data_IF_847576008336
#
_entry.id   IF_847576008336
#
_cell.length_a   1.000
_cell.length_b   1.000
_cell.length_c   1.000
_cell.angle_alpha   90.00
_cell.angle_beta   90.00
_cell.angle_gamma   90.00
#
_symmetry.space_group_name_H-M   'P 1'
#
loop_
_entity.id
_entity.type
_entity.pdbx_description
1 polymer ?
#
# COMPACT_ATOMS: atom_id res chain seq x y z
N UNK A 1 -3.82 24.42 5.74
CA UNK A 1 -3.19 23.80 4.61
C UNK A 1 -3.54 22.36 4.54
N UNK A 2 -3.97 21.79 3.85
CA UNK A 2 -4.65 20.24 4.06
C UNK A 2 -3.48 19.41 3.71
N UNK A 3 -3.49 18.70 4.76
CA UNK A 3 -2.27 17.43 4.73
C UNK A 3 -2.67 16.55 4.29
N UNK A 4 -1.58 16.44 2.82
CA UNK A 4 -1.54 15.29 2.11
C UNK A 4 -1.63 13.84 2.69
N UNK A 5 -2.61 13.19 2.61
CA UNK A 5 -2.41 11.62 3.35
C UNK A 5 -0.72 10.88 2.49
N UNK A 6 -0.11 10.47 3.48
CA UNK A 6 0.65 9.57 3.24
C UNK A 6 0.49 8.09 3.73
N UNK A 7 1.39 6.87 3.02
CA UNK A 7 1.64 5.84 2.73
C UNK A 7 1.17 4.97 4.37
N UNK A 8 2.26 5.61 5.02
CA UNK A 8 2.08 5.26 6.54
C UNK A 8 0.76 5.90 7.39
N UNK A 9 0.09 7.23 7.00
CA UNK A 9 -1.23 7.17 7.51
C UNK A 9 -2.42 6.16 6.94
N UNK A 10 -2.54 6.12 5.53
CA UNK A 10 -3.14 5.32 5.25
C UNK A 10 -3.26 3.58 5.42
N UNK A 11 -1.59 3.29 5.89
CA UNK A 11 -1.60 1.87 6.11
C UNK A 11 -2.13 1.65 7.68
N UNK A 12 -2.11 2.77 8.51
CA UNK A 12 -2.05 2.72 9.93
C UNK A 12 -3.61 2.93 9.88
N UNK A 13 -4.86 3.32 8.89
CA UNK A 13 -6.18 3.48 8.92
C UNK A 13 -6.29 2.31 8.59
N UNK A 14 -6.16 1.64 7.47
CA UNK A 14 -6.55 0.49 7.35
C UNK A 14 -6.53 -0.71 8.54
N UNK A 15 -5.11 -0.49 9.17
CA UNK A 15 -4.84 -1.43 10.11
C UNK A 15 -6.27 -1.42 11.55
N UNK A 16 -6.77 0.05 11.45
CA UNK A 16 -7.87 0.48 12.16
C UNK A 16 -8.62 -0.32 12.25
N UNK A 17 -9.37 -0.11 10.67
CA UNK A 17 -10.16 -0.86 9.98
C UNK A 17 -10.61 -2.08 10.30
N UNK A 18 -9.84 -2.57 10.02
CA UNK A 18 -9.40 -4.67 10.00
C UNK A 18 -9.49 -4.53 11.48
N UNK A 19 -9.52 -3.68 12.51
CA UNK A 19 -9.22 -4.34 13.87
C UNK A 19 -10.84 -3.90 14.53
N UNK A 20 -11.50 -2.75 13.69
CA UNK A 20 -13.28 -2.63 13.67
C UNK A 20 -13.81 -3.59 13.46
N UNK A 21 -13.54 -4.11 12.26
CA UNK A 21 -14.40 -4.90 11.58
C UNK A 21 -13.95 -6.50 12.15
N UNK A 22 -13.11 -6.56 13.08
CA UNK A 22 -12.68 -8.13 13.36
C UNK A 22 -13.21 -7.85 14.59
N UNK A 23 -13.48 -6.56 15.41
CA UNK A 23 -14.13 -6.83 16.60
C UNK A 23 -15.50 -7.60 16.94
N UNK A 24 -16.37 -6.77 15.83
CA UNK A 24 -17.57 -7.05 15.40
C UNK A 24 -18.66 -6.11 16.42
N UNK A 25 -18.18 -5.12 16.71
CA UNK A 25 -18.96 -4.09 17.62
C UNK A 25 -19.51 -3.24 16.66
N UNK A 26 -19.43 -3.01 15.60
CA UNK A 26 -19.76 -1.91 14.74
C UNK A 26 -21.45 -2.61 14.26
N UNK A 27 -22.11 -1.44 13.75
CA UNK A 27 -23.74 -1.96 13.22
C UNK A 27 -23.13 -2.32 11.70
N UNK A 28 -24.04 -3.14 10.60
CA UNK A 28 -23.56 -3.22 9.63
C UNK A 28 -23.52 -2.08 8.42
N UNK A 29 -23.99 -1.02 8.53
CA UNK A 29 -24.21 0.27 7.51
C UNK A 29 -22.85 0.72 8.05
N UNK A 30 -22.37 0.87 9.09
CA UNK A 30 -21.03 1.17 9.37
C UNK A 30 -19.57 0.14 8.98
N UNK A 31 -19.79 -1.07 8.94
CA UNK A 31 -19.38 -2.31 8.52
C UNK A 31 -19.03 -2.30 7.15
N UNK A 32 -20.12 -1.70 6.11
CA UNK A 32 -20.28 -1.61 4.96
C UNK A 32 -19.50 -0.07 4.83
N UNK A 33 -19.44 0.77 5.49
CA UNK A 33 -18.59 1.74 5.12
C UNK A 33 -17.13 1.86 5.34
N UNK A 34 -17.04 1.19 6.23
CA UNK A 34 -15.39 0.97 6.80
C UNK A 34 -14.39 -0.12 6.07
N UNK A 35 -15.31 -1.11 5.29
CA UNK A 35 -15.38 -1.54 4.40
C UNK A 35 -14.76 -0.95 2.70
N UNK A 36 -15.66 -0.01 2.29
CA UNK A 36 -15.71 0.98 0.92
C UNK A 36 -14.58 2.01 1.73
N UNK A 37 -13.97 2.67 2.60
CA UNK A 37 -13.02 2.70 2.51
C UNK A 37 -11.69 2.92 3.17
N UNK A 38 -11.51 1.46 3.38
CA UNK A 38 -10.79 0.13 3.44
C UNK A 38 -10.18 0.03 1.66
N UNK A 39 -10.69 -0.16 1.10
CA UNK A 39 -10.95 -0.49 -0.32
C UNK A 39 -9.89 1.06 -1.31
N UNK A 40 -10.69 1.72 -0.43
CA UNK A 40 -9.58 3.03 -1.18
C UNK A 40 -8.57 3.27 -0.71
N UNK A 41 -8.16 2.67 0.94
CA UNK A 41 -6.94 2.90 0.91
C UNK A 41 -6.07 1.99 0.65
N UNK A 42 -6.33 0.56 0.39
CA UNK A 42 -5.71 -0.37 -0.39
C UNK A 42 -5.30 0.12 -2.02
N UNK A 43 -6.36 0.84 -2.59
CA UNK A 43 -5.59 0.66 -3.90
C UNK A 43 -4.64 2.60 -3.82
N UNK A 44 -4.58 2.94 -2.95
CA UNK A 44 -3.79 4.46 -2.37
C UNK A 44 -2.69 3.71 -2.18
N UNK A 45 -2.38 2.65 -1.39
CA UNK A 45 -1.61 2.13 -0.89
C UNK A 45 -0.11 1.59 -2.06
N UNK A 46 -1.00 0.30 -2.66
CA UNK A 46 -0.62 0.01 -3.75
C UNK A 46 -0.22 1.19 -4.84
N UNK A 47 -0.89 1.94 -5.21
CA UNK A 47 -0.53 3.45 -5.81
C UNK A 47 0.96 3.77 -5.95
N UNK A 48 0.91 3.57 -4.34
CA UNK A 48 2.37 4.74 -3.43
C UNK A 48 3.76 3.29 -3.44
N UNK A 49 3.16 2.34 -3.73
CA UNK A 49 4.48 0.89 -3.43
C UNK A 49 4.91 0.85 -5.25
N UNK A 50 3.74 1.35 -5.69
CA UNK A 50 4.32 1.39 -7.53
C UNK A 50 4.89 2.31 -7.94
N UNK A 51 4.82 3.14 -7.21
CA UNK A 51 5.59 4.20 -7.69
C UNK A 51 7.01 4.37 -6.85
N UNK A 52 6.99 3.95 -5.92
CA UNK A 52 8.45 3.33 -5.04
C UNK A 52 9.39 2.57 -5.88
N UNK A 53 8.30 1.53 -6.41
CA UNK A 53 9.17 0.55 -6.95
C UNK A 53 9.82 0.93 -8.77
N UNK A 54 8.89 1.66 -9.33
CA UNK A 54 9.50 2.45 -10.20
C UNK A 54 10.67 3.06 -9.79
N UNK A 55 10.50 4.19 -8.95
CA UNK A 55 11.66 4.92 -8.77
C UNK A 55 12.80 3.93 -8.96
N UNK A 56 12.92 2.76 -8.07
CA UNK A 56 14.05 2.08 -7.44
C UNK A 56 14.50 1.56 -8.83
N UNK A 57 13.84 1.09 -9.70
CA UNK A 57 14.08 0.50 -10.94
C UNK A 57 15.12 1.40 -11.68
N UNK A 58 14.19 2.97 -11.86
CA UNK A 58 15.12 3.79 -12.95
C UNK A 58 16.75 4.24 -12.26
N UNK A 59 17.08 4.34 -10.92
CA UNK A 59 17.87 4.62 -10.32
C UNK A 59 18.82 3.44 -11.05
N UNK A 60 18.48 1.90 -10.73
CA UNK A 60 19.54 0.84 -10.80
C UNK A 60 19.68 0.36 -12.24
N UNK A 61 19.29 1.74 -13.22
CA UNK A 61 19.45 1.77 -14.99
C UNK A 61 20.54 2.84 -14.84
N UNK A 62 21.26 3.51 -13.99
CA UNK A 62 22.33 4.87 -14.93
C UNK A 62 23.12 4.32 -15.03
N UNK A 63 24.20 4.68 -15.90
CA UNK A 63 25.48 4.63 -15.92
C UNK A 63 26.75 4.23 -14.83
N UNK A 64 26.61 5.25 -14.03
CA UNK A 64 28.01 5.75 -12.81
C UNK A 64 27.40 4.42 -11.71
N UNK A 65 28.28 3.49 -12.24
CA UNK A 65 27.80 2.33 -11.38
C UNK A 65 27.70 2.43 -9.90
N UNK A 66 27.01 1.69 -9.50
CA UNK A 66 26.34 0.34 -8.46
C UNK A 66 25.16 0.35 -7.81
N UNK A 67 24.71 -0.39 -8.61
CA UNK A 67 23.64 -1.17 -7.27
C UNK A 67 23.21 -2.75 -8.53
N UNK A 68 23.97 -3.85 -7.85
CA UNK A 68 23.54 -4.88 -8.70
C UNK A 68 22.17 -5.66 -7.94
N UNK A 69 21.42 -4.91 -8.69
CA UNK A 69 19.65 -5.98 -8.56
C UNK A 69 19.70 -7.34 -9.47
N UNK A 70 20.10 -8.44 -8.41
CA UNK A 70 20.15 -9.64 -9.05
C UNK A 70 18.83 -9.82 -9.22
N UNK A 71 18.03 -10.10 -10.74
CA UNK A 71 17.39 -10.46 -11.21
C UNK A 71 16.50 -11.39 -10.26
N UNK A 72 15.51 -10.67 -9.71
CA UNK A 72 14.26 -11.12 -8.57
C UNK A 72 13.67 -11.92 -9.75
N UNK A 73 13.91 -13.29 -9.95
CA UNK A 73 13.10 -14.01 -10.34
C UNK A 73 11.84 -14.40 -9.37
N UNK A 74 10.90 -13.57 -9.02
CA UNK A 74 10.07 -13.74 -8.65
C UNK A 74 9.39 -15.17 -9.37
N UNK A 75 9.75 -16.35 -9.73
CA UNK A 75 8.70 -17.59 -9.82
C UNK A 75 7.48 -17.69 -9.17
N UNK A 76 6.22 -17.49 -9.31
CA UNK A 76 4.88 -17.70 -8.62
C UNK A 76 5.32 -19.02 -9.42
N UNK A 77 4.98 -19.87 -8.67
CA UNK A 77 5.26 -21.33 -9.06
C UNK A 77 3.94 -21.53 -8.36
N UNK A 78 2.82 -22.33 -9.03
CA UNK A 78 1.44 -22.24 -8.77
C UNK A 78 1.08 -23.23 -7.63
#
# INVERSE_FOLDING_TARGET
>A
MSKKMTFEDAFKRLEEIARLLEAGEVSLEESIKLYEEGMKLIEFCNSRLEEAEKKIQKLSRTPEGNLETNDWEGEIEE
#
